data_IF_421548362836
#
_entry.id   IF_421548362836
#
_cell.length_a   1.000
_cell.length_b   1.000
_cell.length_c   1.000
_cell.angle_alpha   90.00
_cell.angle_beta   90.00
_cell.angle_gamma   90.00
#
_symmetry.space_group_name_H-M   'P 1'
#
loop_
_entity.id
_entity.type
_entity.pdbx_description
1 polymer ?
#
# COMPACT_ATOMS: atom_id res chain seq x y z
N UNK A 1 -36.69 25.81 4.29
CA UNK A 1 -35.45 27.00 5.22
C UNK A 1 -34.80 26.08 6.35
N UNK A 2 -33.77 26.13 5.93
CA UNK A 2 -32.95 25.58 6.95
C UNK A 2 -33.15 26.29 8.09
N UNK A 3 -32.75 25.34 9.34
CA UNK A 3 -33.23 26.04 10.63
C UNK A 3 -31.67 26.62 10.82
N UNK A 4 -31.59 27.54 11.82
CA UNK A 4 -30.34 28.05 12.19
C UNK A 4 -29.42 26.52 12.90
N UNK A 5 -30.26 25.60 13.06
CA UNK A 5 -29.26 24.22 13.73
C UNK A 5 -28.86 24.05 12.51
N UNK A 6 -29.40 23.92 11.50
CA UNK A 6 -28.58 23.54 10.06
C UNK A 6 -27.25 24.28 9.29
N UNK A 7 -27.50 25.34 9.95
CA UNK A 7 -25.93 26.53 10.13
C UNK A 7 -24.86 26.16 10.73
N UNK A 8 -25.62 25.51 11.64
CA UNK A 8 -24.47 25.18 12.70
C UNK A 8 -23.59 24.09 12.55
N UNK A 9 -24.81 23.02 12.23
CA UNK A 9 -24.13 21.31 12.05
C UNK A 9 -23.01 22.20 10.73
N UNK A 10 -23.30 22.98 9.78
CA UNK A 10 -22.10 23.63 8.60
C UNK A 10 -20.82 24.34 9.03
N UNK A 11 -20.95 24.41 10.78
CA UNK A 11 -20.00 25.09 11.77
C UNK A 11 -18.76 24.24 10.96
N UNK A 12 -17.66 25.18 10.78
CA UNK A 12 -16.21 24.61 10.50
C UNK A 12 -15.88 23.16 10.71
N UNK A 13 -16.05 22.54 10.06
CA UNK A 13 -14.64 20.83 9.99
C UNK A 13 -13.64 21.56 10.37
N UNK A 14 -13.44 21.87 11.51
CA UNK A 14 -12.12 21.83 11.88
C UNK A 14 -11.53 20.35 11.54
N UNK A 15 -10.72 20.57 10.69
CA UNK A 15 -9.73 18.93 10.40
C UNK A 15 -9.12 18.53 11.11
N UNK A 16 -9.13 18.39 12.66
CA UNK A 16 -8.33 17.61 13.38
C UNK A 16 -7.56 16.32 12.89
N UNK A 17 -6.40 16.95 12.55
CA UNK A 17 -5.36 15.68 12.03
C UNK A 17 -4.75 14.71 13.28
N UNK A 18 -5.67 13.92 13.28
CA UNK A 18 -4.90 12.73 14.42
C UNK A 18 -3.73 12.63 13.68
N UNK A 19 -2.74 12.54 15.10
CA UNK A 19 -1.31 11.82 14.77
C UNK A 19 -1.10 10.46 14.34
N UNK A 20 0.28 10.86 13.99
CA UNK A 20 0.41 9.13 13.80
C UNK A 20 0.47 8.14 14.76
N UNK A 21 0.93 8.91 15.84
CA UNK A 21 1.08 7.82 17.06
C UNK A 21 -0.36 7.59 17.62
N UNK A 22 -1.74 8.59 17.96
CA UNK A 22 -2.36 8.13 18.36
C UNK A 22 -3.70 7.02 17.04
N UNK A 23 -3.04 7.17 15.89
CA UNK A 23 -2.97 6.11 15.72
C UNK A 23 -2.87 4.70 15.46
N UNK A 24 -1.55 4.64 15.69
CA UNK A 24 -0.93 3.42 16.30
C UNK A 24 -1.54 2.86 17.50
N UNK A 25 -1.76 3.88 18.33
CA UNK A 25 -2.06 3.32 20.04
C UNK A 25 -3.78 2.74 19.71
N UNK A 26 -4.39 3.32 18.89
CA UNK A 26 -5.38 3.14 18.50
C UNK A 26 -5.57 1.70 17.86
N UNK A 27 -4.51 1.61 17.06
CA UNK A 27 -4.84 0.34 16.15
C UNK A 27 -3.83 -0.86 16.88
N UNK A 28 -3.35 -0.77 18.05
CA UNK A 28 -3.37 -2.22 18.79
C UNK A 28 -4.45 -2.57 19.50
N UNK A 29 -5.88 -1.83 19.56
CA UNK A 29 -6.62 -2.52 20.13
C UNK A 29 -7.32 -3.37 19.12
N UNK A 30 -7.75 -4.82 19.47
CA UNK A 30 -8.40 -6.04 18.43
C UNK A 30 -9.43 -5.32 17.36
N UNK A 31 -10.31 -4.47 18.20
CA UNK A 31 -11.27 -3.94 16.99
C UNK A 31 -10.78 -3.04 16.21
N UNK A 32 -9.93 -2.35 16.22
CA UNK A 32 -9.80 -1.08 15.05
C UNK A 32 -8.48 -2.15 14.21
N UNK A 33 -7.78 -3.00 14.58
CA UNK A 33 -7.34 -3.76 13.97
C UNK A 33 -7.92 -5.31 12.69
N UNK A 34 -9.26 -5.04 12.81
CA UNK A 34 -9.97 -5.84 12.75
C UNK A 34 -10.75 -5.24 11.42
N UNK A 35 -11.29 -3.76 11.91
CA UNK A 35 -11.78 -2.55 11.17
C UNK A 35 -11.12 -2.08 9.89
N UNK A 36 -9.52 -2.29 9.93
CA UNK A 36 -8.84 -1.79 8.99
C UNK A 36 -7.98 -2.94 8.37
N UNK A 37 -8.07 -4.19 8.85
CA UNK A 37 -7.41 -5.24 8.14
C UNK A 37 -8.43 -5.91 7.41
N UNK A 38 -9.36 -6.04 8.00
CA UNK A 38 -10.48 -7.25 7.52
C UNK A 38 -10.86 -6.61 5.91
N UNK A 39 -10.97 -5.55 5.73
CA UNK A 39 -11.13 -4.87 4.11
C UNK A 39 -10.22 -5.11 3.31
N UNK A 40 -9.10 -5.12 3.72
CA UNK A 40 -7.48 -5.51 2.73
C UNK A 40 -7.99 -6.90 2.95
N UNK A 41 -7.65 -7.55 3.64
CA UNK A 41 -7.56 -9.04 3.77
C UNK A 41 -9.11 -9.54 2.61
N UNK A 42 -10.29 -8.80 2.58
CA UNK A 42 -11.00 -9.69 1.67
C UNK A 42 -10.81 -9.00 0.42
N UNK A 43 -10.18 -7.87 0.18
CA UNK A 43 -9.77 -7.57 -1.38
C UNK A 43 -8.94 -8.46 -1.95
N UNK A 44 -7.81 -8.99 -1.26
CA UNK A 44 -7.02 -9.87 -1.93
C UNK A 44 -7.48 -11.37 -1.73
N UNK A 45 -8.88 -11.82 -1.18
CA UNK A 45 -8.77 -13.15 -0.51
C UNK A 45 -9.34 -14.26 -2.21
N UNK A 46 -9.92 -13.03 -3.01
CA UNK A 46 -10.14 -13.89 -4.36
C UNK A 46 -9.22 -14.04 -5.26
N UNK A 47 -7.88 -13.84 -4.76
CA UNK A 47 -6.56 -13.81 -5.53
C UNK A 47 -6.42 -12.44 -6.57
N UNK A 48 -5.52 -12.09 -7.00
CA UNK A 48 -5.52 -11.96 -8.82
C UNK A 48 -4.63 -12.38 -9.65
N UNK A 49 -4.94 -12.72 -11.03
CA UNK A 49 -4.72 -12.83 -12.47
C UNK A 49 -4.09 -11.97 -13.49
N UNK A 50 -3.30 -12.24 -14.60
CA UNK A 50 -2.53 -11.49 -15.05
C UNK A 50 -3.59 -12.25 -16.78
N UNK A 51 -3.93 -11.50 -17.57
CA UNK A 51 -4.48 -11.43 -18.50
C UNK A 51 -3.26 -10.90 -19.55
N UNK A 52 -3.27 -11.51 -20.78
CA UNK A 52 -2.64 -11.22 -21.99
C UNK A 52 -1.64 -11.85 -22.04
N UNK A 53 -0.98 -12.53 -21.16
CA UNK A 53 0.67 -12.79 -21.26
C UNK A 53 0.73 -14.14 -21.85
N UNK A 54 1.51 -14.84 -22.27
CA UNK A 54 2.12 -16.05 -22.85
C UNK A 54 2.06 -17.22 -21.87
N UNK A 55 2.00 -18.09 -21.81
CA UNK A 55 2.04 -19.03 -20.70
C UNK A 55 3.19 -19.45 -20.32
N UNK A 56 4.09 -18.76 -20.86
CA UNK A 56 6.14 -19.15 -20.45
C UNK A 56 6.44 -18.35 -19.48
N UNK A 57 5.53 -17.10 -20.30
CA UNK A 57 6.01 -15.77 -19.26
C UNK A 57 4.96 -15.12 -17.98
N UNK A 58 3.96 -16.12 -17.98
CA UNK A 58 3.06 -16.10 -16.97
C UNK A 58 3.89 -17.03 -15.51
N UNK A 59 4.16 -18.41 -15.91
CA UNK A 59 4.90 -18.80 -15.10
C UNK A 59 6.49 -18.37 -14.28
N UNK A 60 6.82 -17.68 -15.07
CA UNK A 60 7.95 -17.09 -14.78
C UNK A 60 7.70 -15.57 -13.64
N UNK A 61 6.35 -15.27 -14.41
CA UNK A 61 5.85 -13.62 -13.64
C UNK A 61 5.32 -14.48 -11.81
N UNK A 62 4.34 -15.57 -12.19
CA UNK A 62 3.98 -16.10 -10.72
C UNK A 62 5.40 -16.78 -9.49
N UNK A 63 6.45 -16.95 -10.54
CA UNK A 63 7.23 -17.08 -9.77
C UNK A 63 7.84 -16.25 -9.18
N UNK A 64 8.04 -15.40 -9.95
CA UNK A 64 8.71 -13.89 -9.06
C UNK A 64 7.84 -13.04 -8.08
N UNK A 65 6.55 -13.33 -8.22
CA UNK A 65 5.77 -12.93 -7.61
C UNK A 65 5.92 -13.54 -6.00
N UNK A 66 5.73 -15.00 -6.18
CA UNK A 66 6.19 -15.64 -5.03
C UNK A 66 7.22 -15.84 -4.21
N UNK A 67 8.40 -15.48 -5.73
CA UNK A 67 9.93 -15.13 -4.77
C UNK A 67 9.78 -13.83 -3.54
N UNK A 68 9.09 -13.07 -4.64
CA UNK A 68 9.26 -11.21 -3.51
C UNK A 68 7.52 -11.56 -2.94
N UNK A 69 7.23 -12.29 -2.72
CA UNK A 69 5.98 -12.30 -1.25
C UNK A 69 4.65 -11.15 -1.93
N UNK A 70 4.86 -11.26 -2.92
CA UNK A 70 4.04 -9.89 -3.00
C UNK A 70 2.32 -10.12 -3.06
N UNK A 71 1.55 -11.07 -2.84
CA UNK A 71 0.59 -10.79 -1.57
C UNK A 71 0.72 -10.37 -0.54
N UNK A 72 1.81 -10.43 0.47
CA UNK A 72 2.05 -9.70 1.33
C UNK A 72 2.57 -8.31 1.39
N UNK A 73 3.50 -8.10 0.37
CA UNK A 73 3.44 -6.88 0.02
C UNK A 73 2.29 -5.51 -0.70
N UNK A 74 1.42 -6.48 -1.04
CA UNK A 74 -0.28 -5.98 -0.92
C UNK A 74 -0.81 -5.81 -0.30
N UNK A 75 -0.82 -6.76 0.74
CA UNK A 75 -2.09 -6.66 2.09
C UNK A 75 -1.05 -5.83 2.86
N UNK A 76 0.15 -5.85 3.16
CA UNK A 76 0.75 -4.58 3.81
C UNK A 76 0.46 -3.14 3.91
N UNK A 77 0.70 -2.70 2.26
CA UNK A 77 0.20 -1.35 1.48
C UNK A 77 -1.11 -1.24 1.69
N UNK A 78 -2.70 -1.94 1.24
CA UNK A 78 -3.83 -1.81 1.91
C UNK A 78 -3.50 -1.72 3.56
N UNK A 79 -3.01 -2.40 3.98
CA UNK A 79 -3.44 -2.03 5.78
C UNK A 79 -3.21 -0.41 6.22
N UNK A 80 -1.64 -0.23 5.72
CA UNK A 80 -1.05 0.70 5.60
C UNK A 80 -1.85 2.02 5.22
N UNK A 81 -2.77 1.98 4.00
CA UNK A 81 -2.78 3.24 3.66
C UNK A 81 -4.08 3.68 4.19
N UNK A 82 -4.79 2.58 4.59
CA UNK A 82 -6.18 2.61 4.97
C UNK A 82 -5.44 2.75 6.51
N UNK A 83 -4.86 2.99 6.80
CA UNK A 83 -4.76 3.05 8.91
C UNK A 83 -4.38 4.78 8.58
N UNK A 84 -2.96 5.49 7.57
CA UNK A 84 -2.64 6.50 7.40
C UNK A 84 -3.24 7.72 6.12
N UNK A 85 -3.98 6.64 5.28
CA UNK A 85 -3.95 7.50 4.32
C UNK A 85 -3.23 7.07 3.04
N UNK A 86 -2.22 7.13 3.43
CA UNK A 86 -1.21 6.48 2.36
C UNK A 86 -0.27 5.75 2.47
N UNK A 87 0.39 4.94 1.52
CA UNK A 87 1.86 4.23 2.03
C UNK A 87 2.50 4.20 0.38
N UNK A 88 3.67 4.16 0.71
CA UNK A 88 4.86 3.94 -0.61
C UNK A 88 5.09 2.63 -0.49
N UNK A 89 5.38 1.61 -1.77
CA UNK A 89 6.63 0.39 -2.08
C UNK A 89 7.14 1.04 -2.94
N UNK A 90 8.56 1.08 -2.40
CA UNK A 90 10.18 1.05 -3.06
C UNK A 90 10.33 0.09 -3.66
N UNK A 91 10.61 -0.22 -4.37
CA UNK A 91 11.28 -1.60 -5.43
C UNK A 91 12.85 -1.00 -5.14
N UNK A 92 13.33 -1.75 -4.81
CA UNK A 92 15.04 -1.91 -4.65
C UNK A 92 15.38 -2.91 -6.23
N UNK A 93 16.39 -2.36 -6.79
CA UNK A 93 16.69 -2.88 -7.96
C UNK A 93 18.61 -2.34 -7.90
N UNK A 94 19.16 -3.68 -8.77
CA UNK A 94 20.44 -4.07 -8.98
C UNK A 94 21.36 -3.17 -9.92
N UNK A 95 20.78 -1.90 -10.42
CA UNK A 95 20.99 -1.66 -11.60
C UNK A 95 22.34 -0.80 -11.75
N UNK A 96 22.90 -0.47 -10.90
CA UNK A 96 24.22 -0.21 -9.84
C UNK A 96 24.36 1.59 -10.49
N UNK A 97 22.79 2.20 -10.63
CA UNK A 97 23.00 3.34 -10.74
C UNK A 97 22.79 4.12 -9.46
N UNK A 98 22.97 5.31 -9.10
CA UNK A 98 22.15 6.82 -8.30
C UNK A 98 20.94 6.66 -8.00
N UNK A 99 20.75 6.81 -6.59
CA UNK A 99 19.32 6.38 -6.06
C UNK A 99 18.56 7.80 -6.91
N UNK A 100 19.03 8.91 -7.09
CA UNK A 100 18.67 10.33 -7.34
C UNK A 100 18.30 10.89 -9.50
N UNK A 101 18.90 9.01 -9.46
CA UNK A 101 18.72 8.69 -11.13
C UNK A 101 17.42 8.17 -11.44
N UNK A 102 16.57 8.56 -12.51
CA UNK A 102 14.90 8.12 -13.09
C UNK A 102 15.59 6.64 -13.49
N UNK A 103 14.59 5.54 -12.62
CA UNK A 103 14.74 4.52 -13.13
C UNK A 103 14.42 4.18 -14.75
N UNK A 104 15.32 3.21 -15.22
CA UNK A 104 15.60 2.71 -16.41
C UNK A 104 14.95 1.53 -16.49
N UNK A 105 13.61 1.62 -17.03
CA UNK A 105 12.93 -0.14 -17.67
C UNK A 105 13.81 -1.01 -18.54
N UNK A 106 14.44 -0.02 -19.56
CA UNK A 106 15.17 -0.81 -20.54
C UNK A 106 16.99 -1.29 -19.73
N UNK A 107 16.89 -1.43 -18.68
CA UNK A 107 18.39 -1.21 -18.18
C UNK A 107 18.15 -2.59 -16.87
N UNK A 108 17.07 -2.65 -16.59
CA UNK A 108 15.92 -3.97 -15.83
C UNK A 108 16.18 -5.19 -16.66
N UNK A 109 16.90 -5.55 -16.51
CA UNK A 109 16.73 -7.26 -16.87
C UNK A 109 16.07 -7.99 -16.08
N UNK A 110 15.56 -9.20 -16.45
CA UNK A 110 14.50 -10.09 -15.39
C UNK A 110 15.85 -10.75 -14.48
N UNK A 111 15.56 -10.59 -13.04
CA UNK A 111 16.96 -10.79 -12.23
C UNK A 111 17.06 -9.34 -11.71
N UNK A 112 17.06 -8.57 -12.08
CA UNK A 112 17.70 -7.09 -11.33
C UNK A 112 16.99 -6.88 -10.24
N UNK A 113 15.56 -7.06 -10.37
CA UNK A 113 14.75 -6.62 -9.11
C UNK A 113 14.95 -7.66 -7.50
N UNK A 114 15.47 -6.85 -6.51
CA UNK A 114 15.79 -7.33 -5.06
C UNK A 114 14.80 -7.68 -4.17
N UNK A 115 14.44 -6.33 -3.90
CA UNK A 115 12.89 -6.17 -2.62
C UNK A 115 11.78 -5.60 -3.13
N UNK A 116 10.82 -5.54 -2.38
CA UNK A 116 9.59 -4.86 -2.01
C UNK A 116 9.88 -4.24 -0.96
N UNK A 117 9.84 -2.82 -0.53
CA UNK A 117 9.77 -2.06 0.87
C UNK A 117 8.24 -1.85 1.13
N UNK A 118 7.31 -1.76 1.84
CA UNK A 118 6.37 -1.40 2.19
C UNK A 118 6.72 0.08 3.69
N UNK A 119 6.48 1.02 2.76
CA UNK A 119 7.14 2.38 3.60
C UNK A 119 6.20 2.89 4.25
N UNK A 120 5.65 3.17 5.23
CA UNK A 120 4.66 4.20 6.28
C UNK A 120 5.31 5.83 5.60
N UNK A 121 3.94 6.57 5.77
CA UNK A 121 4.23 8.30 5.48
C UNK A 121 4.79 8.81 6.39
N UNK A 122 5.74 8.17 7.49
CA UNK A 122 6.54 8.85 8.09
C UNK A 122 8.42 8.56 7.94
N UNK A 123 8.33 7.66 6.87
CA UNK A 123 9.70 7.33 6.39
C UNK A 123 9.81 8.35 5.40
N UNK A 124 9.42 9.37 4.95
CA UNK A 124 9.02 10.19 3.77
C UNK A 124 9.54 11.23 3.98
#
# INVERSE_FOLDING_TARGET
IGTERDKASHGSFVKKVIPDEQLEAVYQHWLAKRIVNRPASDMLRAGWFFEGIQDNDLLKLKEACKAFNLDGVLLSSLVLSRLYGVCYVLLGTVDGGDLDQPFDLNKLGIGRLEFFTVLKKKHI
#
